data_IF_177085308392
#
_entry.id   IF_177085308392
#
_cell.length_a   1.000
_cell.length_b   1.000
_cell.length_c   1.000
_cell.angle_alpha   90.00
_cell.angle_beta   90.00
_cell.angle_gamma   90.00
#
_symmetry.space_group_name_H-M   'P 1'
#
loop_
_entity.id
_entity.type
_entity.pdbx_description
1 polymer ?
#
# COMPACT_ATOMS: atom_id res chain seq x y z
N UNK A 1 24.37 -7.71 -5.67
CA UNK A 1 23.54 -7.21 -6.86
C UNK A 1 22.67 -6.04 -6.12
N UNK A 2 22.51 -4.82 -7.10
CA UNK A 2 21.85 -3.72 -6.35
C UNK A 2 20.34 -3.58 -7.53
N UNK A 3 19.68 -4.81 -6.80
CA UNK A 3 18.46 -5.20 -7.20
C UNK A 3 17.60 -3.55 -7.88
N UNK A 4 18.40 -2.49 -8.68
CA UNK A 4 17.25 -1.66 -8.68
C UNK A 4 15.93 -1.76 -9.41
N UNK A 5 14.88 -2.72 -8.34
CA UNK A 5 13.64 -2.87 -8.89
C UNK A 5 12.95 -1.53 -8.13
N UNK A 6 12.68 -0.98 -9.59
CA UNK A 6 12.11 0.52 -9.11
C UNK A 6 10.86 0.46 -8.19
N UNK A 7 11.20 1.07 -6.95
CA UNK A 7 10.27 1.09 -5.78
C UNK A 7 8.95 1.66 -6.50
N UNK A 8 7.98 0.90 -5.82
CA UNK A 8 6.63 1.02 -6.88
C UNK A 8 5.77 1.97 -5.87
N UNK A 9 5.13 2.35 -6.22
CA UNK A 9 3.90 3.60 -5.67
C UNK A 9 3.45 3.21 -4.84
N UNK A 10 3.15 1.67 -4.61
CA UNK A 10 1.95 1.05 -3.32
C UNK A 10 3.34 0.84 -2.49
N UNK A 11 4.70 0.83 -2.90
CA UNK A 11 5.78 0.52 -1.34
C UNK A 11 5.69 1.92 -1.34
N UNK A 12 6.21 3.16 -1.71
CA UNK A 12 6.11 4.29 -1.29
C UNK A 12 5.41 4.66 0.25
N UNK A 13 3.83 4.70 -1.09
CA UNK A 13 2.32 5.00 -0.18
C UNK A 13 2.00 3.98 1.07
N UNK A 14 2.59 2.53 0.92
CA UNK A 14 2.49 2.16 2.35
C UNK A 14 3.35 1.27 2.80
N UNK A 15 4.14 1.53 4.33
CA UNK A 15 5.64 1.15 4.70
C UNK A 15 5.46 0.39 5.87
N UNK A 16 6.45 -0.69 5.69
CA UNK A 16 6.13 -1.28 7.12
C UNK A 16 7.51 -1.17 7.97
N UNK A 17 8.05 -1.17 8.84
CA UNK A 17 9.00 -0.80 9.93
C UNK A 17 8.79 -1.71 11.14
N UNK A 18 9.67 -2.28 11.37
CA UNK A 18 9.74 -2.84 12.43
C UNK A 18 10.29 -1.68 14.07
N UNK A 19 9.37 -1.97 15.00
CA UNK A 19 9.48 -1.68 16.08
C UNK A 19 9.93 -2.72 17.81
N UNK A 20 10.57 -2.16 18.87
CA UNK A 20 10.44 -3.29 19.40
C UNK A 20 8.52 -3.66 20.34
N UNK A 21 7.69 -3.10 19.65
CA UNK A 21 6.56 -3.38 20.25
C UNK A 21 5.89 -4.21 18.92
N UNK A 22 6.39 -4.23 17.46
CA UNK A 22 6.18 -4.45 16.93
C UNK A 22 6.30 -3.99 15.21
N UNK A 23 5.21 -4.51 14.11
CA UNK A 23 5.40 -3.59 13.06
C UNK A 23 4.61 -2.27 13.22
N UNK A 24 4.85 -1.17 12.39
CA UNK A 24 4.42 -0.08 12.46
C UNK A 24 4.26 -0.30 10.99
N UNK A 25 2.82 -0.06 10.67
CA UNK A 25 2.26 0.33 9.46
C UNK A 25 2.40 2.08 8.76
N UNK A 26 2.92 2.40 8.16
CA UNK A 26 2.74 3.84 7.79
C UNK A 26 2.44 4.38 6.29
N UNK A 27 0.99 5.15 6.46
CA UNK A 27 0.24 5.00 5.22
C UNK A 27 0.65 6.79 4.95
N UNK A 28 1.08 7.08 3.68
CA UNK A 28 1.80 8.20 3.23
C UNK A 28 1.47 8.28 1.62
N UNK A 29 0.48 9.59 1.57
CA UNK A 29 0.32 10.12 -0.09
C UNK A 29 -0.61 11.28 0.22
N UNK A 30 -0.43 11.53 -0.71
CA UNK A 30 -1.01 13.41 -0.73
C UNK A 30 -0.77 14.36 0.32
N UNK A 31 0.41 14.51 0.74
CA UNK A 31 0.87 14.82 1.91
C UNK A 31 0.11 14.75 3.48
N UNK A 32 -0.08 13.63 3.33
CA UNK A 32 -0.97 13.30 4.46
C UNK A 32 0.15 11.75 5.03
N UNK A 33 -0.13 11.68 6.18
CA UNK A 33 0.68 10.70 7.26
C UNK A 33 -0.25 10.08 7.95
N UNK A 34 -0.13 8.43 8.44
CA UNK A 34 -1.21 8.38 9.31
C UNK A 34 0.06 6.45 9.81
N UNK A 35 0.07 6.98 11.28
CA UNK A 35 1.18 5.33 11.44
C UNK A 35 0.14 4.93 12.20
N UNK A 36 -0.04 3.41 11.80
CA UNK A 36 -0.79 2.70 12.16
C UNK A 36 0.24 1.20 12.84
N UNK A 37 -0.28 0.24 14.02
CA UNK A 37 0.02 -1.00 14.05
C UNK A 37 -0.62 -2.33 13.39
N UNK A 38 -1.57 -2.00 12.18
CA UNK A 38 -2.39 -3.03 11.69
C UNK A 38 -2.44 -2.74 10.07
N UNK A 39 -1.90 -3.32 9.55
CA UNK A 39 -2.22 -3.28 7.99
C UNK A 39 -3.12 -2.83 7.27
N UNK A 40 -4.41 -3.57 7.78
CA UNK A 40 -5.46 -3.01 7.15
C UNK A 40 -6.12 -1.98 7.63
N UNK A 41 -5.94 -1.22 8.88
CA UNK A 41 -5.70 0.15 9.19
C UNK A 41 -5.22 1.03 8.21
N UNK A 42 -4.14 1.17 8.23
CA UNK A 42 -2.99 1.50 7.10
C UNK A 42 -3.61 1.87 5.55
N UNK A 43 -4.32 0.55 5.29
CA UNK A 43 -4.87 0.30 3.85
C UNK A 43 -5.91 1.58 3.80
N UNK A 44 -7.05 1.15 4.84
CA UNK A 44 -7.78 2.29 4.72
C UNK A 44 -7.35 3.37 5.11
N UNK A 45 -6.68 4.19 5.90
CA UNK A 45 -6.22 5.27 5.64
C UNK A 45 -5.60 5.72 4.18
N UNK A 46 -4.98 5.16 4.26
CA UNK A 46 -4.51 4.99 2.86
C UNK A 46 -5.37 5.80 0.99
N UNK A 47 -6.21 4.83 2.17
CA UNK A 47 -7.90 4.69 0.84
C UNK A 47 -8.08 6.21 0.92
N UNK A 48 -8.13 6.77 2.45
CA UNK A 48 -8.94 7.79 2.52
C UNK A 48 -8.38 8.84 1.95
N UNK A 49 -6.69 8.84 2.15
CA UNK A 49 -5.90 10.12 1.14
C UNK A 49 -6.22 10.08 -0.18
N UNK A 50 -6.16 9.27 -0.66
CA UNK A 50 -6.65 8.77 -2.11
C UNK A 50 -7.81 9.86 -2.39
N UNK A 51 -9.18 9.15 -1.66
CA UNK A 51 -10.04 9.04 -1.99
C UNK A 51 -10.83 10.72 -1.87
N UNK A 52 -10.14 10.97 -0.76
CA UNK A 52 -9.92 12.74 -0.41
C UNK A 52 -9.40 13.34 -1.08
N UNK A 53 -8.43 12.94 -1.69
CA UNK A 53 -7.48 13.73 -3.24
C UNK A 53 -8.16 14.17 -4.09
N UNK A 54 -8.86 12.85 -4.50
CA UNK A 54 -9.85 12.84 -5.50
C UNK A 54 -11.21 13.57 -5.76
N UNK A 55 -11.58 13.79 -4.50
CA UNK A 55 -12.96 14.74 -4.57
C UNK A 55 -12.60 15.78 -4.37
N UNK A 56 -11.42 16.59 -3.55
CA UNK A 56 -10.85 17.65 -3.74
C UNK A 56 -10.68 18.26 -5.22
N UNK A 57 -9.98 17.81 -5.71
CA UNK A 57 -9.45 17.84 -7.32
C UNK A 57 -10.69 18.20 -8.08
N UNK A 58 -11.82 17.35 -8.13
CA UNK A 58 -13.45 16.88 -8.80
C UNK A 58 -14.32 18.47 -8.35
N UNK A 59 -13.57 18.70 -7.35
CA UNK A 59 -14.23 20.15 -6.68
C UNK A 59 -15.98 19.06 -5.87
N UNK A 60 -16.16 18.03 -5.98
CA UNK A 60 -17.11 17.56 -5.72
C UNK A 60 -17.49 17.12 -4.17
N UNK A 61 -18.26 17.55 -3.05
CA UNK A 61 -18.73 17.98 -1.97
C UNK A 61 -18.52 16.17 -1.25
N UNK A 62 -17.78 16.43 -0.27
CA UNK A 62 -17.59 15.25 0.34
C UNK A 62 -18.19 14.64 1.45
N UNK A 63 -19.17 15.81 1.97
CA UNK A 63 -20.47 15.72 3.20
C UNK A 63 -20.87 16.56 2.38
N UNK A 64 -22.36 16.79 3.88
CA UNK A 64 -23.61 17.40 3.53
C UNK A 64 -23.17 18.38 4.00
N UNK A 65 -23.95 19.60 3.66
CA UNK A 65 -24.09 21.07 4.62
C UNK A 65 -24.03 20.84 6.33
N UNK A 66 -23.29 21.72 6.44
CA UNK A 66 -23.32 22.15 7.96
C UNK A 66 -24.64 22.17 8.00
N UNK A 67 -25.19 21.59 9.50
CA UNK A 67 -26.67 21.93 10.29
C UNK A 67 -25.90 22.81 11.27
N UNK A 68 -26.91 23.79 11.71
CA UNK A 68 -27.06 24.85 12.76
C UNK A 68 -27.31 24.22 13.73
N UNK A 69 -27.22 24.04 15.33
CA UNK A 69 -27.69 23.28 16.33
C UNK A 69 -27.54 24.72 17.06
N UNK A 70 -28.90 25.22 17.80
CA UNK A 70 -28.73 26.81 18.66
C UNK A 70 -28.79 26.08 20.53
N UNK A 71 -27.59 26.00 21.10
CA UNK A 71 -27.41 25.46 21.88
C UNK A 71 -27.18 26.46 22.96
N UNK A 72 -27.80 26.67 24.04
CA UNK A 72 -27.73 27.83 24.74
C UNK A 72 -27.62 29.79 24.34
N UNK A 73 -27.86 30.06 23.33
CA UNK A 73 -27.96 31.70 22.45
C UNK A 73 -27.22 31.21 22.08
N UNK A 74 -25.90 30.16 21.79
CA UNK A 74 -24.61 30.23 21.01
C UNK A 74 -25.28 29.42 19.87
N UNK A 75 -24.83 30.39 18.80
CA UNK A 75 -24.56 29.71 17.41
C UNK A 75 -23.47 28.36 17.17
N UNK A 76 -23.78 27.33 17.31
CA UNK A 76 -22.98 26.26 17.15
C UNK A 76 -23.59 25.12 15.71
N UNK A 77 -22.64 25.42 15.16
CA UNK A 77 -22.38 24.11 13.58
C UNK A 77 -21.85 22.78 14.13
N UNK A 78 -22.80 22.09 13.49
CA UNK A 78 -22.52 20.89 13.51
C UNK A 78 -22.21 20.51 11.77
N UNK A 79 -20.72 19.52 11.85
CA UNK A 79 -20.51 19.17 10.50
C UNK A 79 -21.36 18.45 10.08
N UNK A 80 -21.79 18.44 8.69
CA UNK A 80 -23.06 17.17 8.21
C UNK A 80 -22.25 16.03 7.82
N UNK A 81 -23.35 14.57 7.56
CA UNK A 81 -22.48 13.58 7.69
C UNK A 81 -21.96 13.30 6.26
N UNK A 82 -21.17 12.76 6.54
CA UNK A 82 -20.64 12.18 4.93
C UNK A 82 -21.57 11.58 3.69
N UNK A 83 -20.73 12.17 2.86
CA UNK A 83 -22.01 11.37 1.41
C UNK A 83 -21.63 10.37 1.24
N UNK A 84 -22.22 9.48 0.33
CA UNK A 84 -22.76 8.39 0.45
C UNK A 84 -21.65 8.15 -1.14
N UNK A 85 -22.36 8.75 -1.40
CA UNK A 85 -20.89 8.82 -2.98
C UNK A 85 -19.24 8.78 -2.24
N UNK A 86 -19.30 9.58 -1.43
CA UNK A 86 -17.42 9.51 -0.85
C UNK A 86 -17.28 8.01 0.20
N UNK A 87 -17.94 7.82 0.69
CA UNK A 87 -18.05 6.16 1.36
C UNK A 87 -17.97 5.24 0.27
N UNK A 88 -18.75 4.90 -0.62
CA UNK A 88 -19.07 4.10 -1.75
C UNK A 88 -17.50 3.75 -2.60
N UNK A 89 -17.03 5.52 -2.98
CA UNK A 89 -15.66 4.91 -3.51
C UNK A 89 -14.67 5.09 -2.80
N UNK A 90 -14.68 5.14 -0.91
CA UNK A 90 -13.65 4.69 0.03
C UNK A 90 -13.50 2.97 -0.44
N UNK A 91 -14.46 2.49 -0.32
CA UNK A 91 -14.99 1.14 -0.22
C UNK A 91 -14.01 0.60 -1.54
N UNK A 92 -14.49 1.03 -2.81
CA UNK A 92 -14.05 0.94 -3.90
C UNK A 92 -12.18 1.14 -4.10
N UNK A 93 -11.97 2.33 -3.26
CA UNK A 93 -10.27 2.38 -3.25
C UNK A 93 -9.44 1.20 -2.27
N UNK A 94 -10.49 1.08 -1.25
CA UNK A 94 -9.76 -0.24 -0.44
C UNK A 94 -9.74 -1.38 -1.07
N UNK A 95 -10.58 -1.93 -1.84
CA UNK A 95 -10.77 -2.81 -2.45
C UNK A 95 -9.39 -3.27 -3.77
N UNK A 96 -9.35 -2.38 -4.06
CA UNK A 96 -8.21 -1.51 -5.49
C UNK A 96 -7.21 -1.82 -4.96
N UNK A 97 -6.39 -1.64 -3.79
CA UNK A 97 -5.34 -1.29 -3.03
C UNK A 97 -5.12 -2.26 -2.24
N UNK A 98 -6.18 -3.67 -2.09
CA UNK A 98 -6.22 -5.03 -1.33
C UNK A 98 -5.88 -5.83 -2.80
N UNK A 99 -6.73 -5.73 -4.09
CA UNK A 99 -6.03 -6.34 -4.97
C UNK A 99 -4.94 -5.73 -5.75
N UNK A 100 -4.04 -5.26 -5.90
CA UNK A 100 -2.50 -4.63 -6.04
C UNK A 100 -1.58 -5.31 -5.11
N UNK A 101 -2.19 -5.43 -3.86
CA UNK A 101 -1.27 -5.95 -2.61
C UNK A 101 -0.81 -7.15 -3.07
N UNK A 102 -2.42 -7.90 -3.29
CA UNK A 102 -2.47 -9.21 -3.32
C UNK A 102 -0.98 -9.75 -4.79
N UNK A 103 -1.61 -9.00 -5.80
CA UNK A 103 -0.84 -9.04 -7.08
C UNK A 103 0.60 -9.03 -6.53
N UNK A 104 1.13 -7.85 -5.98
CA UNK A 104 2.35 -7.98 -5.76
C UNK A 104 2.81 -8.49 -4.98
N UNK A 105 2.49 -9.74 -3.80
CA UNK A 105 2.62 -10.89 -3.07
C UNK A 105 2.80 -11.80 -3.62
N UNK A 106 2.31 -12.15 -4.71
CA UNK A 106 1.94 -13.04 -5.54
C UNK A 106 3.28 -13.26 -6.51
N UNK A 107 3.79 -11.74 -7.09
CA UNK A 107 4.54 -11.86 -8.13
C UNK A 107 6.08 -12.17 -7.18
N UNK A 108 5.93 -11.35 -6.15
CA UNK A 108 7.13 -11.55 -4.75
C UNK A 108 7.47 -12.85 -5.04
N UNK A 109 6.52 -14.05 -4.49
CA UNK A 109 6.33 -15.13 -4.39
C UNK A 109 7.19 -15.90 -5.51
N UNK A 110 6.15 -15.53 -7.04
CA UNK A 110 6.82 -16.06 -8.11
C UNK A 110 8.16 -15.75 -8.07
N UNK A 111 8.71 -14.59 -8.07
CA UNK A 111 10.35 -14.33 -8.32
C UNK A 111 11.00 -14.74 -7.04
N UNK A 112 10.80 -14.80 -5.96
CA UNK A 112 11.23 -16.02 -4.88
C UNK A 112 11.88 -17.20 -5.79
N UNK A 113 11.07 -17.66 -6.05
CA UNK A 113 10.98 -19.32 -6.62
C UNK A 113 11.80 -19.38 -7.88
N UNK A 114 11.49 -18.27 -8.70
CA UNK A 114 12.66 -17.90 -10.11
C UNK A 114 14.08 -18.01 -9.35
N UNK A 115 14.25 -17.05 -8.56
CA UNK A 115 15.86 -16.73 -8.29
C UNK A 115 15.93 -18.09 -7.45
N UNK A 116 15.58 -18.90 -6.67
CA UNK A 116 15.95 -20.17 -5.79
C UNK A 116 16.19 -21.03 -7.17
N UNK A 117 15.71 -20.86 -8.56
CA UNK A 117 16.08 -22.17 -9.35
C UNK A 117 17.30 -21.73 -9.70
N UNK A 118 17.26 -20.50 -10.42
CA UNK A 118 18.35 -20.27 -10.87
C UNK A 118 19.73 -20.12 -10.12
N UNK A 119 19.64 -20.00 -8.96
CA UNK A 119 20.62 -19.92 -7.65
C UNK A 119 21.20 -22.23 -7.53
N UNK A 120 20.47 -23.06 -8.36
CA UNK A 120 20.42 -24.38 -8.27
C UNK A 120 20.64 -24.52 -9.36
N UNK A 121 20.44 -23.92 -10.51
CA UNK A 121 21.25 -23.97 -11.82
C UNK A 121 22.44 -23.64 -11.99
N UNK A 122 22.53 -22.12 -11.34
CA UNK A 122 23.81 -21.83 -11.31
C UNK A 122 24.96 -22.72 -10.41
N UNK A 123 24.85 -23.19 -9.72
CA UNK A 123 25.37 -24.07 -8.09
C UNK A 123 25.78 -25.40 -8.71
N UNK A 124 24.78 -26.05 -9.61
CA UNK A 124 24.55 -27.79 -10.70
C UNK A 124 25.52 -26.83 -11.30
N UNK A 125 25.52 -26.34 -12.39
CA UNK A 125 26.49 -26.02 -13.57
C UNK A 125 28.00 -25.52 -13.56
N UNK A 126 27.99 -24.63 -12.34
CA UNK A 126 29.47 -24.55 -11.74
C UNK A 126 30.21 -25.76 -10.87
N UNK A 127 29.67 -26.66 -10.15
CA UNK A 127 29.96 -28.58 -9.95
C UNK A 127 30.06 -29.24 -11.20
N UNK A 128 29.77 -29.30 -11.95
CA UNK A 128 29.89 -30.05 -13.50
C UNK A 128 30.91 -29.56 -14.03
N UNK A 129 31.42 -28.02 -13.65
CA UNK A 129 32.17 -27.52 -14.91
C UNK A 129 33.69 -27.49 -14.22
N UNK A 130 33.89 -28.19 -12.79
CA UNK A 130 34.53 -27.95 -11.85
C UNK A 130 35.12 -29.74 -12.05
N UNK A 131 34.13 -30.57 -12.25
CA UNK A 131 34.39 -32.50 -12.75
C UNK A 131 34.65 -32.77 -14.10
N UNK A 132 34.92 -31.28 -14.68
CA UNK A 132 35.36 -31.36 -16.22
C UNK A 132 36.31 -32.41 -16.48
N UNK A 133 36.31 -33.35 -16.99
CA UNK A 133 37.91 -34.09 -17.53
C UNK A 133 38.59 -33.55 -18.04
N UNK A 134 40.00 -33.51 -17.72
CA UNK A 134 40.60 -33.33 -18.61
C UNK A 134 40.99 -33.27 -20.16
N UNK A 135 40.89 -32.36 -21.28
CA UNK A 135 41.06 -32.92 -22.67
C UNK A 135 39.91 -33.11 -23.38
N UNK A 136 38.68 -32.44 -22.86
CA UNK A 136 37.45 -32.71 -23.31
C UNK A 136 37.26 -31.28 -23.66
N UNK A 137 37.34 -30.80 -25.22
CA UNK A 137 36.76 -29.66 -25.68
C UNK A 137 35.15 -29.48 -25.50
#
# INVERSE_FOLDING_TARGET
MNDKRTVSMIDLALQKHGTPVGPLYVAVRHRRIKKCFTRDTAIRYLAFFMTTEAFERSGFPQRHPRVRIDRDDMEVWRDGETKAEYLAAHQRCVRRLRRILARKREMEKWCAKWDAMHERYVKERDELKATKPDGVR
#
